data_IF_315103751818
#
_entry.id   IF_315103751818
#
_cell.length_a   1.000
_cell.length_b   1.000
_cell.length_c   1.000
_cell.angle_alpha   90.00
_cell.angle_beta   90.00
_cell.angle_gamma   90.00
#
_symmetry.space_group_name_H-M   'P 1'
#
loop_
_entity.id
_entity.type
_entity.pdbx_description
1 polymer ?
#
# COMPACT_ATOMS: atom_id res chain seq x y z
N UNK A 1 -4.90 24.48 11.84
CA UNK A 1 -6.67 23.33 12.27
C UNK A 1 -6.04 22.44 11.52
N UNK A 2 -6.35 22.27 9.96
CA UNK A 2 -6.23 21.12 9.05
C UNK A 2 -5.10 20.28 9.15
N UNK A 3 -3.72 20.55 9.88
CA UNK A 3 -2.54 19.76 10.18
C UNK A 3 -2.46 19.56 11.93
N UNK A 4 -3.38 19.71 12.19
CA UNK A 4 -3.76 18.80 13.43
C UNK A 4 -4.33 18.14 13.17
N UNK A 5 -5.69 17.77 12.13
CA UNK A 5 -6.84 16.93 12.03
C UNK A 5 -6.47 15.79 11.60
N UNK A 6 -5.02 16.39 10.32
CA UNK A 6 -4.25 15.45 9.42
C UNK A 6 -3.70 14.41 10.44
N UNK A 7 -2.70 15.06 11.80
CA UNK A 7 -2.32 14.43 12.66
C UNK A 7 -3.03 13.45 13.68
N UNK A 8 -3.93 13.89 14.08
CA UNK A 8 -4.77 12.94 14.79
C UNK A 8 -5.07 11.63 13.67
N UNK A 9 -5.81 11.92 12.62
CA UNK A 9 -5.99 11.03 11.77
C UNK A 9 -4.96 9.87 11.52
N UNK A 10 -4.19 10.05 11.23
CA UNK A 10 -2.81 9.67 11.13
C UNK A 10 -2.58 8.74 12.36
N UNK A 11 -1.95 9.06 13.46
CA UNK A 11 -2.00 8.40 14.70
C UNK A 11 -3.39 7.47 15.43
N UNK A 12 -4.96 7.97 14.52
CA UNK A 12 -6.09 7.04 15.12
C UNK A 12 -5.73 5.69 13.93
N UNK A 13 -5.31 6.31 13.50
CA UNK A 13 -5.26 4.79 12.19
C UNK A 13 -3.75 3.88 12.34
N UNK A 14 -2.50 4.65 12.92
CA UNK A 14 -1.79 3.77 13.49
C UNK A 14 -2.04 3.02 14.48
N UNK A 15 -2.71 3.57 15.75
CA UNK A 15 -3.40 2.96 16.89
C UNK A 15 -4.10 1.95 16.62
N UNK A 16 -5.22 1.64 16.16
CA UNK A 16 -6.41 1.21 15.47
C UNK A 16 -4.97 -0.39 14.69
N UNK A 17 -4.39 0.25 13.78
CA UNK A 17 -3.64 -0.92 13.27
C UNK A 17 -2.87 -1.70 14.33
N UNK A 18 -2.06 -1.09 15.46
CA UNK A 18 -1.54 -1.81 16.49
C UNK A 18 -1.89 -2.37 16.84
N UNK A 19 -3.81 -2.24 17.57
CA UNK A 19 -4.71 -3.04 18.25
C UNK A 19 -4.71 -4.32 17.46
N UNK A 20 -4.98 -4.21 15.98
CA UNK A 20 -4.93 -5.64 14.94
C UNK A 20 -4.33 -6.35 14.93
N UNK A 21 -2.51 -5.76 15.16
CA UNK A 21 -1.87 -6.48 15.35
C UNK A 21 -1.32 -7.42 16.47
N UNK A 22 -1.72 -6.68 17.56
CA UNK A 22 -1.51 -7.48 19.05
C UNK A 22 -2.71 -8.44 18.42
N UNK A 23 -3.23 -8.70 18.21
CA UNK A 23 -4.48 -9.91 18.16
C UNK A 23 -4.12 -10.46 17.27
N UNK A 24 -3.43 -10.17 16.26
CA UNK A 24 -3.22 -11.49 15.40
C UNK A 24 -1.51 -12.34 15.73
N UNK A 25 -1.51 -13.44 15.64
CA UNK A 25 -0.38 -14.37 16.20
C UNK A 25 0.97 -13.74 14.78
N UNK A 26 1.33 -13.45 14.89
CA UNK A 26 2.40 -12.77 14.38
C UNK A 26 3.46 -13.53 13.74
N UNK A 27 3.87 -14.63 14.41
CA UNK A 27 4.36 -15.90 14.21
C UNK A 27 4.38 -16.09 13.52
N UNK A 28 3.05 -16.59 12.60
CA UNK A 28 2.27 -17.04 11.48
C UNK A 28 1.66 -17.10 10.65
N UNK A 29 1.63 -15.51 10.80
CA UNK A 29 0.94 -14.43 9.23
C UNK A 29 2.00 -14.47 8.26
N UNK A 30 1.29 -14.90 7.24
CA UNK A 30 1.89 -14.73 6.00
C UNK A 30 1.64 -12.95 5.75
N UNK A 31 2.67 -12.01 5.55
CA UNK A 31 1.92 -11.07 4.57
C UNK A 31 1.43 -10.74 3.43
N UNK A 32 1.13 -12.00 2.80
CA UNK A 32 1.30 -11.85 1.10
C UNK A 32 -0.29 -11.28 1.39
N UNK A 33 -1.06 -11.06 1.51
CA UNK A 33 -2.42 -10.31 1.38
C UNK A 33 -2.05 -9.06 1.70
N UNK A 34 -1.01 -8.55 2.42
CA UNK A 34 -0.50 -7.05 3.46
C UNK A 34 -0.51 -6.41 1.62
N UNK A 35 0.83 -7.10 0.90
CA UNK A 35 1.48 -6.50 -0.18
C UNK A 35 0.46 -6.60 -0.87
N UNK A 36 -0.17 -7.66 -1.05
CA UNK A 36 -0.78 -7.53 -2.29
C UNK A 36 -2.20 -6.55 -2.45
N UNK A 37 -2.40 -6.25 -1.04
CA UNK A 37 -3.73 -4.94 -0.67
C UNK A 37 -3.10 -3.42 -1.01
N UNK A 38 -1.86 -3.13 -0.43
CA UNK A 38 -1.08 -1.94 -0.24
C UNK A 38 -0.22 -1.80 -2.52
N UNK A 39 0.05 -3.02 -2.91
CA UNK A 39 0.35 -3.10 -4.47
C UNK A 39 -1.06 -2.45 -5.07
N UNK A 40 -1.84 -2.93 -4.78
CA UNK A 40 -3.36 -2.33 -5.37
C UNK A 40 -3.76 -1.41 -4.76
N UNK A 41 -3.75 -0.75 -3.83
CA UNK A 41 -4.67 0.36 -3.47
C UNK A 41 -2.99 1.27 -3.91
N UNK A 42 -1.94 1.49 -4.07
CA UNK A 42 -1.27 2.52 -4.80
C UNK A 42 -1.24 2.15 -6.10
N UNK A 43 -1.30 1.41 -6.83
CA UNK A 43 -1.91 1.19 -7.81
C UNK A 43 -3.20 2.15 -8.06
N UNK A 44 -4.66 2.37 -7.39
CA UNK A 44 -5.37 2.46 -7.52
C UNK A 44 -5.20 3.97 -7.40
N UNK A 45 -4.32 4.43 -6.30
CA UNK A 45 -4.04 6.15 -6.24
C UNK A 45 -3.00 6.51 -7.31
N UNK A 46 -2.43 6.01 -8.04
CA UNK A 46 -1.58 6.41 -9.10
C UNK A 46 -2.91 6.47 -10.45
N UNK A 47 -3.22 5.72 -10.49
CA UNK A 47 -4.69 5.86 -11.89
C UNK A 47 -5.70 6.92 -11.53
N UNK A 48 -5.91 7.19 -10.14
CA UNK A 48 -7.28 8.09 -10.14
C UNK A 48 -6.31 9.38 -9.64
N UNK A 49 -4.92 9.58 -9.51
CA UNK A 49 -4.58 10.83 -9.64
C UNK A 49 -3.93 11.53 -10.70
N UNK A 50 -3.84 10.37 -11.74
CA UNK A 50 -3.02 10.76 -13.41
C UNK A 50 -4.93 11.16 -13.85
N UNK A 51 -5.92 10.64 -13.85
CA UNK A 51 -7.40 10.57 -14.90
C UNK A 51 -8.34 10.86 -14.47
N UNK A 52 -8.72 11.30 -12.92
CA UNK A 52 -9.95 11.31 -12.45
C UNK A 52 -10.07 13.13 -12.24
N UNK A 53 -11.16 13.29 -13.03
CA UNK A 53 -11.62 14.94 -13.04
C UNK A 53 -10.40 15.47 -14.56
N UNK A 54 -9.62 14.80 -15.17
CA UNK A 54 -8.60 15.27 -16.38
C UNK A 54 -8.70 14.98 -17.25
N UNK A 55 -9.03 15.34 -18.06
CA UNK A 55 -9.22 15.23 -19.88
C UNK A 55 -8.19 15.34 -20.58
N UNK A 56 -6.67 15.59 -20.05
CA UNK A 56 -5.57 15.32 -20.31
C UNK A 56 -4.40 14.99 -18.95
N UNK A 57 -3.53 14.29 -19.52
CA UNK A 57 -2.03 14.29 -18.79
C UNK A 57 -1.39 15.51 -18.31
N UNK A 58 -1.51 16.75 -19.29
CA UNK A 58 -0.92 18.18 -18.88
C UNK A 58 -1.55 18.41 -17.95
N UNK A 59 -2.57 18.34 -17.83
CA UNK A 59 -3.41 18.82 -16.02
C UNK A 59 -3.09 18.12 -15.05
N UNK A 60 -2.06 17.45 -15.30
CA UNK A 60 -1.44 16.52 -13.65
C UNK A 60 -0.55 17.67 -13.07
N UNK A 61 -0.81 18.28 -12.04
CA UNK A 61 0.43 19.48 -11.58
C UNK A 61 1.19 18.30 -10.83
N UNK A 62 2.49 19.42 -10.78
CA UNK A 62 3.64 18.83 -10.14
C UNK A 62 3.56 17.82 -8.97
N UNK A 63 2.75 18.54 -8.11
CA UNK A 63 2.65 17.90 -7.13
C UNK A 63 1.47 16.20 -7.10
N UNK A 64 0.66 16.44 -7.90
CA UNK A 64 0.61 15.13 -8.22
C UNK A 64 1.31 14.32 -9.06
N UNK A 65 2.15 14.78 -9.83
CA UNK A 65 3.23 13.75 -10.69
C UNK A 65 4.20 13.49 -9.17
N UNK A 66 4.36 14.17 -8.02
CA UNK A 66 5.18 13.95 -7.46
C UNK A 66 4.30 12.63 -6.28
N UNK A 67 2.73 12.63 -6.59
CA UNK A 67 1.70 11.85 -5.67
C UNK A 67 2.37 10.07 -6.21
N UNK A 68 2.09 10.43 -7.82
CA UNK A 68 1.91 9.54 -8.98
C UNK A 68 3.34 8.62 -8.49
N UNK A 69 4.54 9.23 -8.47
CA UNK A 69 6.10 9.01 -8.45
C UNK A 69 6.28 7.95 -7.26
N UNK A 70 5.72 8.27 -5.93
CA UNK A 70 5.41 7.99 -4.74
C UNK A 70 5.00 6.15 -4.78
N UNK A 71 3.61 6.38 -5.23
CA UNK A 71 2.68 5.60 -5.30
C UNK A 71 2.71 4.54 -6.16
N UNK A 72 3.63 4.80 -7.71
CA UNK A 72 4.99 3.52 -8.71
C UNK A 72 5.38 2.97 -7.59
N UNK A 73 6.59 3.41 -6.73
CA UNK A 73 7.29 3.31 -6.63
C UNK A 73 7.34 2.27 -5.17
N UNK A 74 6.10 2.63 -4.32
CA UNK A 74 5.26 1.68 -3.04
C UNK A 74 4.70 0.87 -3.85
N UNK A 75 3.68 0.90 -4.45
CA UNK A 75 2.90 -0.51 -5.25
C UNK A 75 4.04 -1.19 -5.89
N UNK A 76 5.05 -1.18 -6.69
CA UNK A 76 5.91 -1.71 -7.38
C UNK A 76 6.83 -2.65 -6.25
N UNK A 77 6.99 -1.60 -5.35
CA UNK A 77 8.11 -2.62 -3.86
C UNK A 77 6.77 -3.75 -3.54
N UNK A 78 6.16 -3.10 -3.07
CA UNK A 78 5.17 -4.25 -2.41
C UNK A 78 4.35 -5.47 -3.53
N UNK A 79 4.33 -5.31 -4.58
CA UNK A 79 4.36 -6.13 -5.09
C UNK A 79 5.41 -7.36 -5.18
N UNK A 80 6.94 -7.02 -5.45
CA UNK A 80 8.17 -7.80 -5.17
C UNK A 80 8.13 -8.55 -3.99
N UNK A 81 7.19 -7.90 -3.12
CA UNK A 81 7.20 -8.54 -1.53
C UNK A 81 6.34 -9.61 -1.80
N UNK A 82 5.33 -9.01 -2.42
CA UNK A 82 4.11 -10.06 -2.82
C UNK A 82 4.16 -11.52 -3.19
N UNK A 83 5.27 -10.90 -4.57
CA UNK A 83 5.50 -12.42 -5.53
C UNK A 83 6.98 -13.16 -4.46
N UNK A 84 7.88 -12.51 -4.07
CA UNK A 84 8.28 -13.07 -2.91
C UNK A 84 8.11 -14.05 -1.85
N UNK A 85 7.16 -13.50 -1.41
CA UNK A 85 6.48 -14.52 -0.23
C UNK A 85 5.43 -15.46 -0.80
N UNK A 86 4.97 -15.05 -1.93
CA UNK A 86 3.99 -16.12 -3.07
C UNK A 86 4.72 -17.43 -3.21
N UNK A 87 6.34 -16.90 -3.91
CA UNK A 87 7.27 -18.23 -4.15
C UNK A 87 7.93 -19.02 -3.23
N UNK A 88 8.01 -18.16 -1.57
CA UNK A 88 8.00 -18.81 -0.27
C UNK A 88 6.84 -20.04 0.13
N UNK A 89 6.24 -19.39 -0.03
CA UNK A 89 4.67 -20.32 0.28
C UNK A 89 4.76 -21.83 -0.72
N UNK A 90 4.60 -21.51 -1.75
CA UNK A 90 5.00 -23.00 -2.86
C UNK A 90 5.87 -23.71 -2.12
N UNK A 91 7.14 -22.91 -2.67
CA UNK A 91 8.08 -24.11 -1.83
C UNK A 91 8.31 -24.94 -0.57
N UNK A 92 7.47 -23.95 0.15
CA UNK A 92 7.73 -24.75 1.77
C UNK A 92 6.22 -26.16 1.36
N UNK A 93 5.57 -25.95 0.58
CA UNK A 93 3.94 -27.14 0.45
C UNK A 93 4.95 -28.50 -0.27
N UNK A 94 6.49 -27.92 -1.12
CA UNK A 94 6.78 -28.52 -2.53
C UNK A 94 7.92 -29.28 -0.84
N UNK A 95 8.34 -29.12 -0.34
CA UNK A 95 8.96 -29.84 0.65
C UNK A 95 8.66 -30.73 1.73
N UNK A 96 7.44 -30.82 1.92
CA UNK A 96 6.39 -31.39 2.50
C UNK A 96 5.66 -32.58 1.76
#
# INVERSE_FOLDING_TARGET
MELIIILVLVLGIASLVNKIYDRVNIDNYSPIWEYFAKAFLYGIITVFTMFYGKESLDEVSPLEWAIVAVSAIEGTGNYINYVKESKKIKSKKTKK
#
